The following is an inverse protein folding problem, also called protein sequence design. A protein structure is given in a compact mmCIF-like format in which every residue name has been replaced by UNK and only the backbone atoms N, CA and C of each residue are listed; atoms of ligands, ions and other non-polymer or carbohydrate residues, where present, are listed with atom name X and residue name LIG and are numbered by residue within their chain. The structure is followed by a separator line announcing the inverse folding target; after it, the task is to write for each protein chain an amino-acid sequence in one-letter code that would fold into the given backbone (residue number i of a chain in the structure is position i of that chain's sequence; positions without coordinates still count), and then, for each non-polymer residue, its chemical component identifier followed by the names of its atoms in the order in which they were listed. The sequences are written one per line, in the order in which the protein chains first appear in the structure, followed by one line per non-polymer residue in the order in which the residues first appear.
data_IF_959353337797
#
_entry.id   IF_959353337797
#
_cell.length_a   1.000
_cell.length_b   1.000
_cell.length_c   1.000
_cell.angle_alpha   90.00
_cell.angle_beta   90.00
_cell.angle_gamma   90.00
#
_symmetry.space_group_name_H-M   'P 1'
#
loop_
_entity.id
_entity.type
_entity.pdbx_description
1 polymer ?
#
# COMPACT_ATOMS: atom_id res chain seq x y z
N UNK A 1 14.34 1.57 -13.42
CA UNK A 1 13.29 1.12 -12.93
C UNK A 1 13.32 -0.80 -13.35
N UNK A 2 13.74 -1.41 -12.74
CA UNK A 2 14.17 -3.07 -13.02
C UNK A 2 12.95 -3.22 -13.26
N UNK A 3 12.72 -4.52 -13.92
CA UNK A 3 11.44 -5.29 -14.33
C UNK A 3 10.35 -5.47 -13.33
N UNK A 4 11.16 -6.10 -11.95
CA UNK A 4 10.47 -6.54 -10.94
C UNK A 4 10.03 -5.10 -10.46
N UNK A 5 10.51 -4.17 -10.20
CA UNK A 5 9.96 -3.07 -9.54
C UNK A 5 8.63 -2.88 -10.47
N UNK A 6 8.54 -2.87 -11.95
CA UNK A 6 7.71 -2.33 -12.70
C UNK A 6 6.50 -3.34 -12.14
N UNK A 7 6.69 -4.54 -11.82
CA UNK A 7 5.45 -5.75 -12.21
C UNK A 7 4.67 -5.40 -10.17
N UNK A 8 5.63 -4.56 -9.50
CA UNK A 8 5.10 -4.53 -8.26
C UNK A 8 3.91 -2.45 -8.45
N UNK A 9 4.40 -2.24 -9.21
CA UNK A 9 3.93 -0.93 -9.76
C UNK A 9 2.84 -1.58 -10.28
N UNK A 10 2.62 -1.93 -11.30
CA UNK A 10 1.47 -2.60 -11.77
C UNK A 10 0.23 -3.31 -10.70
N UNK A 11 0.88 -3.91 -10.18
CA UNK A 11 -0.18 -4.51 -9.05
C UNK A 11 -0.18 -3.48 -7.82
N UNK A 12 0.39 -2.28 -7.35
CA UNK A 12 -0.38 -1.59 -6.85
C UNK A 12 -1.47 -0.28 -7.95
N UNK A 13 -1.26 -0.17 -9.10
CA UNK A 13 -1.97 0.22 -9.87
C UNK A 13 -3.19 -0.35 -10.28
N UNK A 14 -3.46 -2.14 -10.19
CA UNK A 14 -4.48 -2.55 -10.04
C UNK A 14 -5.66 -2.71 -8.66
N UNK A 15 -4.90 -2.30 -7.34
CA UNK A 15 -5.68 -2.08 -6.29
C UNK A 15 -5.92 -0.98 -6.37
N UNK A 16 -5.80 0.21 -7.10
CA UNK A 16 -6.17 1.65 -6.88
C UNK A 16 -7.34 1.78 -8.07
N UNK A 17 -7.05 1.12 -9.39
CA UNK A 17 -8.73 1.16 -10.10
C UNK A 17 -9.53 0.12 -9.66
N UNK A 18 -9.50 -1.16 -8.91
CA UNK A 18 -10.44 -1.72 -7.77
C UNK A 18 -11.33 -0.59 -6.60
N UNK A 19 -10.54 -0.20 -5.96
CA UNK A 19 -10.77 1.10 -5.01
C UNK A 19 -11.34 2.32 -5.67
N UNK A 20 -10.95 2.78 -6.70
CA UNK A 20 -11.94 3.50 -7.33
C UNK A 20 -13.40 3.26 -8.13
N UNK A 21 -13.42 1.37 -8.77
CA UNK A 21 -14.91 1.39 -8.84
C UNK A 21 -15.52 0.66 -7.65
N UNK A 22 -14.80 0.29 -6.42
CA UNK A 22 -16.03 0.24 -5.70
C UNK A 22 -16.62 1.32 -4.83
N UNK A 23 -15.61 2.55 -4.97
CA UNK A 23 -16.32 3.97 -4.73
C UNK A 23 -17.56 4.69 -5.50
N UNK A 24 -17.13 3.97 -6.73
CA UNK A 24 -17.84 5.19 -7.74
C UNK A 24 -18.59 4.72 -8.94
N UNK A 25 -18.62 2.77 -9.06
CA UNK A 25 -19.13 2.66 -10.68
C UNK A 25 -19.60 1.35 -9.70
N UNK A 26 -20.19 1.26 -8.95
CA UNK A 26 -21.57 0.45 -8.22
C UNK A 26 -22.38 1.11 -7.29
N UNK A 27 -23.54 0.70 -7.77
CA UNK A 27 -24.60 1.37 -6.96
C UNK A 27 -24.83 1.36 -5.27
N UNK A 28 -24.11 0.68 -4.45
CA UNK A 28 -24.17 0.76 -3.62
C UNK A 28 -22.43 0.76 -3.09
N UNK A 29 -21.55 1.54 -2.95
CA UNK A 29 -20.11 1.97 -2.75
C UNK A 29 -19.71 0.87 -1.49
N UNK A 30 -18.66 -0.05 -2.08
CA UNK A 30 -18.13 -0.99 -0.76
C UNK A 30 -16.90 -0.49 0.06
N UNK A 31 -17.35 0.71 0.72
CA UNK A 31 -15.90 1.46 1.52
C UNK A 31 -15.12 0.96 1.80
N UNK A 32 -15.22 0.04 2.83
CA UNK A 32 -14.64 -1.31 2.98
C UNK A 32 -13.64 -1.99 2.66
N UNK A 33 -13.80 -2.78 1.34
CA UNK A 33 -13.04 -3.03 0.48
C UNK A 33 -12.72 -1.87 -0.40
N UNK A 34 -13.13 -0.98 -0.57
CA UNK A 34 -11.78 0.26 -1.01
C UNK A 34 -10.72 0.54 -0.31
N UNK A 35 -11.14 0.65 1.21
CA UNK A 35 -10.15 1.43 1.78
C UNK A 35 -8.95 0.09 2.19
N UNK A 36 -9.42 -1.39 1.88
CA UNK A 36 -8.09 -2.08 1.79
C UNK A 36 -7.76 -2.09 0.55
N UNK A 37 -8.09 -2.02 -0.51
CA UNK A 37 -7.51 -1.44 -1.45
C UNK A 37 -6.28 -0.56 -1.55
N UNK A 38 -6.96 0.12 -0.99
CA UNK A 38 -5.99 1.80 -0.82
C UNK A 38 -4.67 1.46 0.11
N UNK A 39 -5.12 0.92 1.23
CA UNK A 39 -3.70 -0.19 1.57
C UNK A 39 -2.61 -0.97 1.40
N UNK A 40 -3.44 -1.84 0.12
CA UNK A 40 -2.65 -2.81 -0.08
C UNK A 40 -1.85 -1.63 -1.29
N UNK A 41 -2.47 -1.15 -1.98
CA UNK A 41 -1.79 0.09 -3.23
C UNK A 41 -0.54 0.56 -2.39
N UNK A 42 -1.05 1.07 -1.46
CA UNK A 42 0.07 2.04 -0.39
C UNK A 42 1.58 1.42 -0.01
N UNK A 43 0.81 -0.44 0.11
CA UNK A 43 2.19 -1.15 0.38
C UNK A 43 2.77 -1.58 -0.64
N UNK A 44 2.43 -1.72 -1.69
CA UNK A 44 2.83 -2.19 -2.75
C UNK A 44 3.79 -1.08 -3.63
N UNK A 45 3.59 -0.01 -3.45
CA UNK A 45 4.50 1.22 -4.00
C UNK A 45 5.72 1.33 -3.06
N UNK A 46 5.56 1.05 -1.70
CA UNK A 46 6.49 1.32 -0.67
C UNK A 46 8.02 -0.01 -1.06
N UNK A 47 6.95 -1.40 -1.29
CA UNK A 47 7.63 -2.22 -1.70
C UNK A 47 8.50 -2.54 -3.14
N UNK A 48 8.04 -1.34 -3.84
CA UNK A 48 7.94 -1.27 -5.31
C UNK A 48 9.76 -0.28 -5.19
N UNK A 49 9.51 0.50 -4.04
CA UNK A 49 10.71 1.52 -4.39
C UNK A 49 11.37 0.45 -3.26
N UNK A 50 11.85 0.02 -2.41
CA UNK A 50 12.46 -1.20 -1.58
C UNK A 50 13.18 -1.78 -3.00
N UNK A 51 12.20 -2.73 -3.71
CA UNK A 51 12.85 -3.53 -4.63
C UNK A 51 13.71 -2.81 -5.44
N UNK A 52 12.83 -1.10 -5.74
CA UNK A 52 14.31 -0.80 -6.42
C UNK A 52 16.02 -0.72 -6.03
N UNK A 53 15.66 -0.16 -4.84
CA UNK A 53 17.10 -0.32 -3.99
C UNK A 53 17.50 -1.15 -3.53
N UNK A 54 17.00 -2.34 -4.20
CA UNK A 54 18.01 -3.71 -3.54
C UNK A 54 17.74 -3.98 -1.81
N UNK A 55 16.36 -3.03 -1.32
CA UNK A 55 16.61 -3.36 0.00
C UNK A 55 15.22 -4.57 0.27
N UNK A 56 15.78 -5.78 0.80
CA UNK A 56 15.03 -6.96 1.65
C UNK A 56 13.92 -6.15 2.40
N UNK A 57 12.94 -7.08 2.56
CA UNK A 57 12.00 -6.18 3.47
C UNK A 57 11.19 -7.84 3.94
N UNK A 58 10.42 -8.25 4.92
CA UNK A 58 9.92 -8.99 5.24
C UNK A 58 8.35 -9.45 4.33
N UNK A 59 7.71 -10.90 4.88
CA UNK A 59 6.79 -11.20 4.44
C UNK A 59 5.60 -11.02 4.93
N UNK A 60 5.55 -9.66 5.81
CA UNK A 60 4.02 -9.12 6.74
C UNK A 60 4.31 -7.89 6.12
N UNK A 61 2.80 -7.71 6.47
CA UNK A 61 1.75 -6.25 6.00
C UNK A 61 1.85 -5.37 7.15
N UNK A 62 3.27 -4.79 6.78
CA UNK A 62 3.15 -4.06 8.32
C UNK A 62 3.75 -2.63 7.84
N UNK A 63 3.10 -1.41 7.30
CA UNK A 63 3.51 -0.60 6.49
C UNK A 63 4.18 0.91 7.54
N UNK A 64 4.19 0.44 8.39
CA UNK A 64 5.36 0.82 9.59
C UNK A 64 6.70 0.66 10.02
N UNK A 65 7.02 -0.86 9.32
CA UNK A 65 8.15 -1.21 9.27
C UNK A 65 8.57 -0.82 7.77
N UNK A 66 8.20 -1.18 7.36
CA UNK A 66 8.52 -0.84 5.51
C UNK A 66 8.67 0.81 5.34
N UNK A 67 8.36 1.56 5.80
CA UNK A 67 8.46 2.78 6.03
C UNK A 67 9.18 3.14 6.66
N UNK A 68 10.05 2.45 7.58
CA UNK A 68 11.57 2.22 8.62
C UNK A 68 12.30 1.79 7.60
N UNK A 69 12.39 1.12 6.27
CA UNK A 69 13.18 0.78 5.31
C UNK A 69 13.54 1.33 4.70
N UNK A 70 12.36 2.54 3.97
CA UNK A 70 12.42 3.60 3.00
C UNK A 70 13.10 4.62 3.47
N UNK A 71 13.22 4.77 5.12
CA UNK A 71 13.85 6.07 5.37
C UNK A 71 15.54 5.70 5.57
N UNK A 72 15.88 4.31 5.68
CA UNK A 72 17.06 4.65 5.17
C UNK A 72 17.75 4.65 3.62
N UNK A 73 16.92 4.65 2.69
CA UNK A 73 17.44 5.32 1.66
C UNK A 73 16.84 6.51 1.19
N UNK A 74 15.77 7.09 1.63
CA UNK A 74 15.10 8.72 1.06
C UNK A 74 14.41 8.80 2.48
N UNK A 75 15.33 9.57 3.20
CA UNK A 75 14.51 10.52 4.28
C UNK A 75 12.85 11.45 3.65
N UNK A 76 12.75 11.73 2.79
CA UNK A 76 11.89 12.03 1.69
C UNK A 76 10.30 11.33 2.56
N UNK A 77 10.57 9.95 2.41
CA UNK A 77 9.03 9.29 2.61
C UNK A 77 8.37 9.64 4.16
N UNK A 78 9.92 10.32 4.86
CA UNK A 78 8.96 11.02 6.34
C UNK A 78 7.55 12.00 6.36
N UNK A 79 7.42 12.38 5.10
CA UNK A 79 6.11 13.53 4.92
C UNK A 79 5.07 12.73 4.79
N UNK A 80 5.22 11.38 4.18
CA UNK A 80 4.25 10.43 4.08
C UNK A 80 3.86 9.32 5.50
N UNK A 81 4.17 9.46 6.65
CA UNK A 81 4.56 8.72 7.63
C UNK A 81 2.98 8.76 8.13
N UNK A 82 2.02 9.72 8.35
CA UNK A 82 1.02 9.74 8.96
C UNK A 82 -0.12 9.18 8.19
N UNK A 83 0.07 9.03 6.70
CA UNK A 83 -0.42 8.84 5.96
C UNK A 83 -0.80 7.04 6.09
N UNK A 84 0.29 6.57 6.36
CA UNK A 84 0.51 5.12 5.98
C UNK A 84 0.48 4.56 7.11
N UNK A 85 0.44 5.31 8.58
CA UNK A 85 -0.16 4.58 9.73
C UNK A 85 -1.75 4.83 9.79
N UNK A 86 -2.17 6.31 8.86
CA UNK A 86 -3.81 5.68 8.83
C UNK A 86 -4.15 4.74 7.87
N UNK A 87 -3.34 4.36 6.92
CA UNK A 87 -3.71 3.39 6.47
C UNK A 87 -3.38 1.84 6.41
N UNK A 88 -2.33 1.57 7.73
CA UNK A 88 -2.40 0.46 8.35
C UNK A 88 -3.63 -0.22 8.67
N UNK A 89 -4.40 0.57 9.73
CA UNK A 89 -5.61 0.01 10.16
C UNK A 89 -6.43 -0.38 9.40
N UNK A 90 -6.86 -0.05 7.96
CA UNK A 90 -7.68 -0.69 7.26
C UNK A 90 -6.97 -2.03 6.45
N UNK A 91 -5.41 -2.77 6.38
CA UNK A 91 -5.36 -3.76 6.20
C UNK A 91 -5.75 -4.52 7.15
N UNK A 92 -6.30 -4.31 8.41
CA UNK A 92 -6.58 -5.85 9.33
C UNK A 92 -8.06 -5.28 9.99
N UNK A 93 -8.21 -3.92 10.18
CA UNK A 93 -9.52 -3.98 11.31
C UNK A 93 -11.34 -4.07 10.61
N UNK A 94 -10.79 -4.00 8.67
CA UNK A 94 -12.46 -3.87 8.30
C UNK A 94 -12.76 -5.11 7.94
N UNK A 95 -11.63 -6.47 8.29
CA UNK A 95 -12.09 -7.71 7.82
C UNK A 95 -12.56 -8.54 8.81
N UNK A 96 -12.79 -8.12 10.10
CA UNK A 96 -13.48 -8.91 10.88
C UNK A 96 -14.78 -7.91 11.83
N UNK A 97 -15.89 -8.55 11.92
CA UNK A 97 -17.17 -7.80 12.74
C UNK A 97 -16.65 -8.03 13.95
N UNK A 98 -16.49 -7.16 14.14
CA UNK A 98 -17.03 -6.72 15.96
C UNK A 98 -18.81 -7.11 16.62
#
# INVERSE_FOLDING_TARGET
MREITKEWVFKAEGDFRSAEALLYQIEIPEIDTACFHCQQCAEKYVKAFLVEHDVGFPRYHDLVRLLGLCLTVDESFEKIRDNLRRLENYGVIIRYPD
#
